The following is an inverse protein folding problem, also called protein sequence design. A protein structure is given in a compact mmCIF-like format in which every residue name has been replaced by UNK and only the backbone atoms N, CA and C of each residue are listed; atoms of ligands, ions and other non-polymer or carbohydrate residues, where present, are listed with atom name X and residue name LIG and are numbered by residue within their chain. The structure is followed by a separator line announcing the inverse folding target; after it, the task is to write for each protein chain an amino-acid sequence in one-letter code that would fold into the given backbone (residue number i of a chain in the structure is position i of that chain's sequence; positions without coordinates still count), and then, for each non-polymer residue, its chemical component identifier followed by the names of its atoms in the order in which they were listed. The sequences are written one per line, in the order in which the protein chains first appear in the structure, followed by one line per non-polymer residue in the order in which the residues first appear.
data_IF_643184977824
#
_entry.id   IF_643184977824
#
_cell.length_a   1.000
_cell.length_b   1.000
_cell.length_c   1.000
_cell.angle_alpha   90.00
_cell.angle_beta   90.00
_cell.angle_gamma   90.00
#
_symmetry.space_group_name_H-M   'P 1'
#
loop_
_entity.id
_entity.type
_entity.pdbx_description
1 polymer ?
#
# COMPACT_ATOMS: atom_id res chain seq x y z
N UNK A 1 -9.77 -8.69 1.64
CA UNK A 1 -8.53 -7.46 1.66
C UNK A 1 -8.32 -7.34 3.17
N UNK A 2 -7.43 -6.94 3.01
CA UNK A 2 -6.24 -6.90 4.41
C UNK A 2 -5.94 -5.73 4.88
N UNK A 3 -5.72 -5.58 6.19
CA UNK A 3 -5.34 -4.25 6.71
C UNK A 3 -3.69 -3.90 6.84
N UNK A 4 -2.83 -2.61 6.99
CA UNK A 4 -2.08 -2.28 7.51
C UNK A 4 -1.55 -0.83 7.87
N UNK A 5 -0.52 -0.12 8.35
CA UNK A 5 0.17 1.03 8.07
C UNK A 5 0.94 1.49 7.32
N UNK A 6 0.35 2.62 6.30
CA UNK A 6 1.94 3.27 5.26
C UNK A 6 3.28 3.58 6.10
N UNK A 7 3.92 2.72 6.03
CA UNK A 7 5.12 3.06 5.90
C UNK A 7 6.16 4.09 5.41
N UNK A 8 5.61 4.79 4.58
CA UNK A 8 6.32 5.55 3.53
C UNK A 8 5.37 5.08 2.34
N UNK A 9 5.40 6.65 1.68
CA UNK A 9 4.66 6.95 0.07
C UNK A 9 5.75 8.05 -0.25
N UNK A 10 5.86 8.03 -1.74
CA UNK A 10 6.58 8.77 -2.01
C UNK A 10 5.46 9.26 -3.14
N UNK A 11 4.49 10.73 -3.05
CA UNK A 11 3.84 11.06 -3.87
C UNK A 11 4.62 11.46 -5.59
N UNK A 12 5.69 12.11 -5.62
CA UNK A 12 6.83 12.88 -6.85
C UNK A 12 6.85 11.47 -7.59
N UNK A 13 7.05 10.46 -6.77
CA UNK A 13 7.42 8.99 -7.41
C UNK A 13 6.81 8.35 -7.86
N UNK A 14 5.21 8.27 -7.27
CA UNK A 14 4.02 7.16 -7.38
C UNK A 14 4.32 6.33 -6.70
N UNK A 15 5.05 5.87 -5.31
CA UNK A 15 4.92 4.60 -5.07
C UNK A 15 5.52 4.86 -3.70
N UNK A 16 5.33 3.60 -2.86
CA UNK A 16 5.63 3.53 -1.26
C UNK A 16 5.50 1.72 -0.56
N UNK A 17 5.59 1.76 0.50
CA UNK A 17 5.02 0.33 1.36
C UNK A 17 4.28 0.56 2.56
N UNK A 18 3.18 -0.48 2.74
CA UNK A 18 2.38 -0.52 3.80
C UNK A 18 3.08 -1.83 4.53
N UNK A 19 2.93 -1.34 5.70
CA UNK A 19 3.55 -2.39 6.79
C UNK A 19 1.88 -3.48 7.16
N UNK A 20 2.22 -4.97 7.57
CA UNK A 20 1.22 -5.79 7.77
C UNK A 20 1.46 -6.19 9.42
N UNK A 21 0.35 -6.12 9.64
CA UNK A 21 0.61 -6.94 11.32
C UNK A 21 1.53 -7.67 11.42
N UNK A 22 1.78 -8.82 10.79
CA UNK A 22 2.58 -9.58 10.41
C UNK A 22 4.21 -9.56 10.59
N UNK A 23 4.37 -7.94 10.40
CA UNK A 23 6.02 -7.42 9.67
C UNK A 23 6.01 -7.24 8.68
N UNK A 24 5.75 -7.94 7.98
CA UNK A 24 5.84 -7.96 6.51
C UNK A 24 5.62 -6.57 5.49
N UNK A 25 6.39 -6.49 4.62
CA UNK A 25 6.16 -5.20 3.76
C UNK A 25 5.59 -5.34 2.50
N UNK A 26 4.38 -4.91 2.07
CA UNK A 26 4.30 -4.58 0.79
C UNK A 26 4.29 -3.42 0.18
N UNK A 27 4.53 -3.88 -1.21
CA UNK A 27 5.21 -2.38 -2.55
C UNK A 27 3.45 -2.00 -2.58
N UNK A 28 3.13 -0.80 -2.54
CA UNK A 28 2.04 -0.03 -3.73
C UNK A 28 2.41 0.92 -4.33
N UNK A 29 1.86 0.89 -5.40
CA UNK A 29 2.23 1.61 -6.78
C UNK A 29 0.74 2.58 -6.48
N UNK A 30 0.96 4.03 -6.81
CA UNK A 30 0.08 4.87 -7.01
C UNK A 30 -1.38 4.60 -7.90
N UNK A 31 -1.02 3.89 -8.98
CA UNK A 31 -2.08 3.17 -10.10
C UNK A 31 -2.86 2.35 -8.67
N UNK A 32 -2.54 1.82 -7.82
CA UNK A 32 -3.54 0.81 -6.95
C UNK A 32 -4.01 1.48 -5.92
N UNK A 33 -4.05 2.87 -5.82
CA UNK A 33 -4.52 4.09 -5.18
C UNK A 33 -6.32 4.04 -5.48
N UNK A 34 -7.15 3.98 -4.46
CA UNK A 34 -8.70 4.67 -4.74
C UNK A 34 -8.08 6.03 -4.31
N UNK A 35 -7.84 6.09 -2.56
CA UNK A 35 -8.14 7.48 -2.29
C UNK A 35 -6.37 7.89 -1.80
N UNK A 36 -6.07 8.95 -1.78
CA UNK A 36 -4.41 9.50 -0.91
C UNK A 36 -4.39 8.60 -0.05
N UNK A 37 -3.03 8.35 -0.14
CA UNK A 37 -2.17 7.74 1.10
C UNK A 37 -1.09 8.62 1.78
N UNK A 38 -0.81 8.61 2.92
CA UNK A 38 0.38 9.22 3.57
C UNK A 38 0.90 8.34 4.82
N UNK A 39 1.90 8.71 5.03
CA UNK A 39 2.92 7.79 6.11
C UNK A 39 1.93 8.19 7.33
N UNK A 40 2.10 6.47 8.09
CA UNK A 40 1.45 6.50 9.35
C UNK A 40 -0.65 6.05 8.78
N UNK A 41 -0.43 6.61 7.85
CA UNK A 41 -2.27 6.40 7.36
C UNK A 41 -2.41 4.81 7.64
N UNK A 42 -3.53 4.31 8.51
CA UNK A 42 -3.98 3.00 7.86
C UNK A 42 -4.69 2.65 6.95
N UNK A 43 -4.52 1.66 6.49
CA UNK A 43 -5.32 1.35 4.81
C UNK A 43 -6.00 0.03 4.26
N UNK A 44 -6.81 0.23 4.28
CA UNK A 44 -7.06 -1.21 3.83
C UNK A 44 -7.31 -1.37 2.24
N UNK A 45 -6.71 -2.67 1.48
CA UNK A 45 -6.02 -3.13 0.31
C UNK A 45 -6.68 -4.63 0.32
N UNK A 46 -6.18 -4.35 -1.19
CA UNK A 46 -5.94 -5.98 -1.32
C UNK A 46 -4.66 -6.86 -2.34
N UNK A 47 -3.88 -7.84 -1.81
CA UNK A 47 -2.69 -8.41 -2.41
C UNK A 47 -2.88 -8.54 -3.86
N UNK A 48 -2.57 -8.32 -5.02
CA UNK A 48 -2.00 -9.52 -6.39
C UNK A 48 -0.52 -9.50 -6.51
N UNK A 49 -0.73 -10.44 -7.42
CA UNK A 49 0.96 -10.68 -7.78
C UNK A 49 1.19 -9.72 -8.86
N UNK A 50 2.06 -8.92 -8.71
CA UNK A 50 2.49 -8.45 -10.11
C UNK A 50 3.89 -8.54 -10.56
N UNK A 51 4.53 -7.90 -11.30
CA UNK A 51 5.85 -8.84 -12.31
C UNK A 51 7.18 -8.32 -11.39
N UNK A 52 6.85 -7.50 -9.97
CA UNK A 52 7.95 -7.46 -9.08
C UNK A 52 7.83 -8.18 -7.74
N UNK A 53 6.64 -9.12 -8.08
CA UNK A 53 6.17 -10.15 -6.99
C UNK A 53 4.90 -9.01 -6.05
N UNK A 54 4.51 -9.28 -4.73
CA UNK A 54 3.53 -9.00 -3.87
C UNK A 54 2.91 -7.56 -4.33
N UNK A 55 1.48 -6.99 -4.76
CA UNK A 55 1.88 -5.45 -4.56
C UNK A 55 0.10 -5.53 -4.13
N UNK A 56 0.21 -4.15 -3.47
CA UNK A 56 -1.35 -3.83 -3.04
C UNK A 56 -2.02 -2.83 -3.99
N UNK A 57 -3.45 -3.17 -4.25
CA UNK A 57 -4.14 -2.73 -5.17
C UNK A 57 -5.71 -2.35 -4.76
N UNK A 58 -6.43 -1.61 -4.92
CA UNK A 58 -7.60 -0.71 -4.57
C UNK A 58 -7.50 -0.31 -2.82
N UNK A 59 -6.00 0.35 -2.58
CA UNK A 59 -5.66 0.75 -1.49
C UNK A 59 -6.68 2.08 -0.97
N UNK A 60 -7.37 1.92 0.09
CA UNK A 60 -7.86 3.00 0.85
C UNK A 60 -7.97 3.53 2.16
N UNK A 61 -8.34 4.84 2.49
CA UNK A 61 -7.45 5.13 4.13
C UNK A 61 -8.85 4.71 5.06
N UNK A 62 -8.96 4.42 5.89
CA UNK A 62 -9.91 3.69 7.36
C UNK A 62 -9.95 4.64 7.77
#
# INVERSE_FOLDING_TARGET
MKNGTVKFFNSEKGFGFIKEEGGSEIFVHASGLIDEIRENDTVEYEVQEGKKGLNAVKVRVV
#
